data_IF_500597784190
#
_entry.id   IF_500597784190
#
_cell.length_a   1.000
_cell.length_b   1.000
_cell.length_c   1.000
_cell.angle_alpha   90.00
_cell.angle_beta   90.00
_cell.angle_gamma   90.00
#
_symmetry.space_group_name_H-M   'P 1'
#
loop_
_entity.id
_entity.type
_entity.pdbx_description
1 polymer ?
#
# COMPACT_ATOMS: atom_id res chain seq x y z
N UNK A 1 -21.80 -8.09 -14.54
CA UNK A 1 -21.45 -9.34 -13.50
C UNK A 1 -21.97 -8.82 -11.94
N UNK A 2 -23.16 -9.02 -11.69
CA UNK A 2 -23.40 -8.22 -10.30
C UNK A 2 -22.60 -8.71 -8.97
N UNK A 3 -22.16 -7.51 -8.12
CA UNK A 3 -21.83 -7.70 -7.16
C UNK A 3 -22.33 -8.86 -6.32
N UNK A 4 -23.71 -9.09 -5.70
CA UNK A 4 -24.02 -10.19 -4.81
C UNK A 4 -23.70 -11.43 -5.25
N UNK A 5 -23.72 -11.78 -6.63
CA UNK A 5 -23.30 -13.12 -7.15
C UNK A 5 -21.82 -13.75 -7.12
N UNK A 6 -21.22 -12.89 -6.79
CA UNK A 6 -19.30 -13.05 -6.85
C UNK A 6 -19.51 -13.26 -5.31
N UNK A 7 -20.27 -12.73 -4.54
CA UNK A 7 -20.43 -12.78 -2.38
C UNK A 7 -20.75 -14.29 -2.23
N UNK A 8 -21.59 -14.77 -3.31
CA UNK A 8 -22.63 -15.88 -2.88
C UNK A 8 -21.25 -16.65 -3.55
N UNK A 9 -20.94 -17.11 -4.01
CA UNK A 9 -19.56 -18.20 -5.38
C UNK A 9 -18.26 -18.41 -3.76
N UNK A 10 -18.14 -16.68 -3.25
CA UNK A 10 -16.88 -16.63 -2.90
C UNK A 10 -17.52 -17.08 -1.62
N UNK A 11 -18.15 -16.64 -0.57
CA UNK A 11 -19.01 -17.27 0.40
C UNK A 11 -18.92 -18.92 0.51
N UNK A 12 -19.20 -19.22 -0.59
CA UNK A 12 -19.77 -21.04 -0.58
C UNK A 12 -18.08 -21.96 -0.44
N UNK A 13 -17.43 -20.82 -1.18
CA UNK A 13 -16.21 -21.63 -1.33
C UNK A 13 -14.88 -20.94 -0.01
N UNK A 14 -15.16 -20.41 0.88
CA UNK A 14 -14.64 -19.65 2.10
C UNK A 14 -14.99 -20.60 3.32
N UNK A 15 -16.41 -20.97 3.50
CA UNK A 15 -16.97 -21.24 4.00
C UNK A 15 -16.03 -23.05 4.42
N UNK A 16 -15.51 -23.48 3.56
CA UNK A 16 -14.71 -25.11 3.26
C UNK A 16 -13.61 -24.77 4.13
N UNK A 17 -13.21 -24.06 4.37
CA UNK A 17 -11.98 -23.14 5.19
C UNK A 17 -12.14 -23.52 6.33
N UNK A 18 -11.68 -24.35 7.70
CA UNK A 18 -11.81 -24.23 9.11
C UNK A 18 -11.14 -23.13 9.65
N UNK A 19 -12.04 -22.82 10.36
CA UNK A 19 -11.57 -21.43 11.27
C UNK A 19 -12.25 -19.97 10.64
N UNK A 20 -12.28 -19.73 9.64
CA UNK A 20 -13.01 -18.40 9.16
C UNK A 20 -13.67 -17.72 9.61
N UNK A 21 -14.29 -16.98 9.69
CA UNK A 21 -15.12 -15.81 10.17
C UNK A 21 -16.49 -15.91 9.34
N UNK A 22 -17.70 -16.69 10.12
CA UNK A 22 -19.46 -16.54 9.19
C UNK A 22 -19.42 -14.68 8.56
N UNK A 23 -18.83 -14.34 9.69
CA UNK A 23 -19.74 -12.58 8.93
C UNK A 23 -18.48 -11.89 8.20
N UNK A 24 -17.41 -13.03 7.53
CA UNK A 24 -16.45 -12.29 6.71
C UNK A 24 -16.74 -12.12 5.42
N UNK A 25 -16.62 -11.23 4.73
CA UNK A 25 -16.86 -10.87 3.41
C UNK A 25 -16.20 -10.68 2.36
N UNK A 26 -16.39 -11.07 0.79
CA UNK A 26 -15.08 -10.69 -0.25
C UNK A 26 -14.87 -9.28 0.14
N UNK A 27 -15.95 -8.51 0.06
CA UNK A 27 -15.35 -6.53 0.66
C UNK A 27 -14.11 -6.66 1.89
N UNK A 28 -14.30 -7.11 2.89
CA UNK A 28 -13.63 -7.41 3.80
C UNK A 28 -12.20 -7.88 3.49
N UNK A 29 -12.17 -9.10 2.78
CA UNK A 29 -11.00 -9.55 2.09
C UNK A 29 -10.03 -8.43 1.30
N UNK A 30 -11.21 -7.48 0.66
CA UNK A 30 -10.44 -6.70 -0.69
C UNK A 30 -9.65 -5.63 0.39
N UNK A 31 -10.22 -5.43 1.50
CA UNK A 31 -9.75 -4.30 2.64
C UNK A 31 -8.21 -5.34 3.25
N UNK A 32 -8.85 -6.27 2.95
CA UNK A 32 -7.18 -7.07 3.96
C UNK A 32 -5.84 -7.09 2.78
N UNK A 33 -6.64 -7.44 1.79
CA UNK A 33 -5.52 -7.40 0.94
C UNK A 33 -5.13 -5.79 0.71
N UNK A 34 -6.11 -4.79 0.48
CA UNK A 34 -5.45 -3.59 0.21
C UNK A 34 -4.49 -2.69 1.34
N UNK A 35 -4.47 -3.40 2.80
CA UNK A 35 -3.72 -3.04 3.93
C UNK A 35 -2.50 -3.93 3.64
N UNK A 36 -2.37 -4.93 3.52
CA UNK A 36 -1.51 -5.94 3.56
C UNK A 36 -0.05 -5.00 2.71
N UNK A 37 -0.43 -5.05 1.24
CA UNK A 37 0.41 -3.98 0.02
C UNK A 37 0.80 -2.49 0.69
N UNK A 38 -0.09 -2.11 1.20
CA UNK A 38 0.28 -0.56 1.64
C UNK A 38 1.11 -1.04 2.58
N UNK A 39 0.78 -1.86 3.99
CA UNK A 39 1.83 -1.80 5.11
C UNK A 39 3.31 -2.28 4.64
N UNK A 40 3.03 -2.91 3.37
CA UNK A 40 4.34 -3.62 2.62
C UNK A 40 5.15 -2.75 2.10
N UNK A 41 5.12 -0.88 1.94
CA UNK A 41 5.14 0.27 1.28
C UNK A 41 4.88 -0.02 -0.21
N UNK A 42 4.61 -0.62 -0.54
CA UNK A 42 3.41 -0.77 -2.08
C UNK A 42 3.07 0.56 -2.61
N UNK A 43 3.04 1.30 -3.54
CA UNK A 43 2.97 2.50 -4.11
C UNK A 43 1.68 2.03 -4.67
N UNK A 44 0.92 3.66 -4.14
CA UNK A 44 -0.32 3.38 -4.82
C UNK A 44 -1.06 3.05 -5.78
N UNK A 45 0.26 3.50 -7.06
CA UNK A 45 -0.04 2.84 -8.44
C UNK A 45 -0.59 1.15 -8.53
N UNK A 46 0.75 0.69 -7.83
CA UNK A 46 0.19 -0.94 -7.40
C UNK A 46 -0.57 -1.24 -6.92
N UNK A 47 -1.12 -0.88 -5.98
CA UNK A 47 -2.10 -0.89 -5.03
C UNK A 47 -3.75 -0.52 -6.31
N UNK A 48 -3.21 0.54 -6.60
CA UNK A 48 -5.08 0.65 -7.63
C UNK A 48 -4.81 -0.32 -8.49
N UNK A 49 -3.58 -0.98 -9.06
CA UNK A 49 -4.20 -1.95 -10.66
C UNK A 49 -4.47 -3.32 -9.84
N UNK A 50 -3.72 -3.73 -8.46
CA UNK A 50 -4.51 -4.81 -7.66
C UNK A 50 -5.80 -4.93 -7.23
N UNK A 51 -6.13 -3.58 -6.97
CA UNK A 51 -7.35 -4.04 -6.37
C UNK A 51 -8.37 -3.69 -7.46
N UNK A 52 -7.75 -3.28 -9.33
CA UNK A 52 -8.67 -2.96 -10.33
C UNK A 52 -9.56 -1.81 -9.98
N UNK A 53 -9.12 -1.22 -9.54
CA UNK A 53 -9.67 0.55 -9.79
C UNK A 53 -9.23 1.50 -10.77
N UNK A 54 -10.51 1.95 -11.37
CA UNK A 54 -10.05 3.10 -12.61
C UNK A 54 -8.97 3.93 -12.45
N UNK A 55 -9.04 4.49 -10.90
CA UNK A 55 -8.08 5.69 -10.99
C UNK A 55 -7.53 5.57 -9.48
N UNK A 56 -6.70 6.04 -9.40
CA UNK A 56 -5.44 6.11 -8.00
C UNK A 56 -6.36 6.91 -6.80
N UNK A 57 -7.27 8.26 -7.40
CA UNK A 57 -8.21 8.49 -6.61
C UNK A 57 -9.07 7.95 -5.73
N UNK A 58 -9.83 6.86 -6.39
CA UNK A 58 -10.74 5.89 -5.72
C UNK A 58 -10.09 4.80 -4.88
N UNK A 59 -8.68 4.67 -4.91
CA UNK A 59 -7.70 3.77 -3.99
C UNK A 59 -7.48 4.63 -2.72
N UNK A 60 -7.06 6.20 -2.90
CA UNK A 60 -6.73 7.02 -2.18
C UNK A 60 -8.07 7.33 -1.22
N UNK A 61 -9.53 7.54 -1.97
CA UNK A 61 -10.54 8.08 -1.31
C UNK A 61 -11.12 7.16 -0.18
N UNK A 62 -10.73 5.33 -0.51
CA UNK A 62 -10.54 4.81 0.82
C UNK A 62 -9.48 4.12 1.81
N UNK A 63 -8.51 3.95 1.11
CA UNK A 63 -7.32 3.69 1.98
C UNK A 63 -5.97 4.47 1.94
N UNK A 64 -6.09 5.78 2.15
CA UNK A 64 -5.47 6.64 1.95
C UNK A 64 -4.70 6.95 3.51
N UNK A 65 -5.16 6.89 4.88
CA UNK A 65 -4.85 6.21 5.99
C UNK A 65 -4.51 5.41 6.27
N UNK A 66 -4.48 4.35 5.46
CA UNK A 66 -3.17 3.10 5.88
C UNK A 66 -1.81 3.73 5.81
N UNK A 67 -1.45 4.72 4.37
CA UNK A 67 -0.53 5.08 3.95
C UNK A 67 0.50 5.80 6.02
N UNK A 68 1.77 4.94 5.90
CA UNK A 68 1.95 5.87 6.62
C UNK A 68 2.67 7.20 6.66
N UNK A 69 2.57 8.04 7.86
CA UNK A 69 2.52 9.67 7.54
C UNK A 69 4.26 9.83 7.74
N UNK A 70 4.55 10.29 6.26
CA UNK A 70 5.95 10.43 5.80
C UNK A 70 6.51 11.52 5.79
N UNK A 71 6.51 12.34 6.72
CA UNK A 71 7.59 13.69 7.36
C UNK A 71 8.43 13.66 7.64
N UNK A 72 8.67 12.68 8.65
CA UNK A 72 10.18 11.99 9.42
C UNK A 72 10.85 11.20 8.57
N UNK A 73 9.99 10.41 7.61
CA UNK A 73 10.79 9.72 6.34
C UNK A 73 11.39 10.59 5.36
N UNK A 74 10.63 11.49 4.98
CA UNK A 74 11.14 12.04 3.65
C UNK A 74 12.30 12.95 4.32
N UNK A 75 12.28 13.93 5.46
CA UNK A 75 13.24 14.44 5.68
C UNK A 75 14.26 14.01 6.12
N UNK A 76 14.04 12.57 6.46
CA UNK A 76 15.47 11.63 6.66
C UNK A 76 15.82 11.14 5.54
N UNK A 77 15.15 10.89 4.32
CA UNK A 77 15.47 10.28 3.10
C UNK A 77 16.94 11.44 2.45
N UNK A 78 15.88 12.88 2.32
CA UNK A 78 16.88 14.10 1.94
C UNK A 78 17.62 14.37 3.01
N UNK A 79 18.06 14.91 4.32
CA UNK A 79 19.13 14.67 4.40
C UNK A 79 20.40 13.57 4.50
N UNK A 80 20.05 12.34 4.59
CA UNK A 80 21.21 11.48 3.99
C UNK A 80 21.40 11.52 2.66
N UNK A 81 20.54 12.21 1.89
CA UNK A 81 21.53 12.38 0.39
C UNK A 81 22.08 13.55 0.52
N UNK A 82 21.67 14.68 1.50
CA UNK A 82 22.32 16.31 1.19
C UNK A 82 23.53 15.94 1.98
N UNK A 83 23.29 15.46 2.86
CA UNK A 83 24.61 15.37 3.40
C UNK A 83 25.59 14.33 3.47
N UNK A 84 25.35 13.69 2.23
CA UNK A 84 26.49 12.87 1.49
C UNK A 84 27.29 13.63 0.10
N UNK A 85 26.31 14.80 -0.11
CA UNK A 85 27.15 15.90 -0.74
C UNK A 85 27.46 16.89 -0.88
N UNK A 86 27.41 17.17 0.75
CA UNK A 86 28.18 18.11 1.09
C UNK A 86 29.77 17.46 1.84
N UNK A 87 29.61 16.24 1.91
CA UNK A 87 30.86 15.48 2.55
C UNK A 87 31.49 15.15 1.49
N UNK A 88 31.07 14.77 0.06
CA UNK A 88 32.25 15.00 -1.19
C UNK A 88 32.27 15.65 -2.21
N UNK A 89 31.18 16.76 -1.44
CA UNK A 89 32.22 18.27 -1.91
C UNK A 89 33.26 18.70 -1.19
N UNK A 90 33.77 18.57 0.43
CA UNK A 90 35.18 18.92 1.37
C UNK A 90 35.89 17.35 0.78
N UNK A 91 35.78 16.39 -0.04
CA UNK A 91 37.02 15.78 -0.40
C UNK A 91 37.22 16.62 -1.66
N UNK A 92 36.49 16.89 -2.53
CA UNK A 92 37.52 17.20 -3.87
C UNK A 92 38.10 18.76 -3.64
N UNK A 93 37.72 19.25 -2.61
CA UNK A 93 38.65 20.60 -2.10
C UNK A 93 39.66 20.91 -1.97
N UNK A 94 39.97 19.69 -1.12
CA UNK A 94 41.60 19.29 -0.07
C UNK A 94 42.47 18.51 -0.89
N UNK A 95 42.43 18.50 -2.00
CA UNK A 95 43.51 17.47 -2.98
C UNK A 95 43.79 18.87 -5.02
N UNK A 96 43.33 19.71 -4.14
CA UNK A 96 44.19 20.79 -5.15
C UNK A 96 44.95 22.12 -4.39
#
# INVERSE_FOLDING_TARGET
MNRNRWSEIWARQVRTIQGFPEWATFHDLRHFYASLLIRHGESIKVVQARLGHASASETLDTYSHLWPDSEDQTRSAIDLVLGSVIADKSRTRGAM
#
